data_IF_530702840472
#
_entry.id   IF_530702840472
#
_cell.length_a   1.000
_cell.length_b   1.000
_cell.length_c   1.000
_cell.angle_alpha   90.00
_cell.angle_beta   90.00
_cell.angle_gamma   90.00
#
_symmetry.space_group_name_H-M   'P 1'
#
loop_
_entity.id
_entity.type
_entity.pdbx_description
1 polymer ?
#
# COMPACT_ATOMS: atom_id res chain seq x y z
N UNK A 1 28.21 -10.75 37.51
CA UNK A 1 26.60 -9.98 36.64
C UNK A 1 27.44 -8.92 35.70
N UNK A 2 26.84 -9.40 34.14
CA UNK A 2 27.37 -8.62 33.17
C UNK A 2 26.05 -7.36 33.46
N UNK A 3 26.57 -6.31 33.52
CA UNK A 3 25.67 -4.88 32.88
C UNK A 3 25.59 -4.98 31.73
N UNK A 4 24.76 -5.80 30.91
CA UNK A 4 24.70 -5.74 29.35
C UNK A 4 24.00 -4.08 29.24
N UNK A 5 24.89 -3.70 28.32
CA UNK A 5 24.99 -2.50 27.83
C UNK A 5 22.99 -1.89 26.92
N UNK A 6 22.16 -1.74 27.45
CA UNK A 6 21.02 -1.42 27.35
C UNK A 6 20.96 -0.95 26.04
N UNK A 7 22.31 0.36 25.83
CA UNK A 7 21.95 1.31 24.74
C UNK A 7 22.41 0.13 23.07
N UNK A 8 23.43 -0.52 23.20
CA UNK A 8 23.37 -1.53 22.22
C UNK A 8 22.22 -2.22 22.19
N UNK A 9 21.52 -2.47 22.94
CA UNK A 9 20.28 -3.25 22.48
C UNK A 9 19.13 -2.29 22.17
N UNK A 10 19.12 -1.20 22.46
CA UNK A 10 18.26 -0.19 21.72
C UNK A 10 18.44 0.12 20.20
N UNK A 11 19.81 -0.19 20.25
CA UNK A 11 20.26 0.39 19.07
C UNK A 11 20.46 -0.86 17.88
N UNK A 12 20.53 -2.22 18.44
CA UNK A 12 19.98 -3.36 17.63
C UNK A 12 18.61 -3.52 17.31
N UNK A 13 17.76 -3.13 18.22
CA UNK A 13 16.07 -3.14 17.86
C UNK A 13 16.06 -2.21 17.06
N UNK A 14 16.70 -1.28 16.71
CA UNK A 14 16.33 -0.35 15.24
C UNK A 14 16.49 -1.67 13.64
N UNK A 15 17.07 -2.21 13.93
CA UNK A 15 17.68 -3.23 13.03
C UNK A 15 16.38 -4.69 12.75
N UNK A 16 15.65 -4.26 13.53
CA UNK A 16 14.68 -5.71 14.09
C UNK A 16 13.13 -5.44 13.80
N UNK A 17 12.30 -6.31 13.21
CA UNK A 17 10.78 -6.39 13.60
C UNK A 17 10.48 -6.46 14.95
N UNK A 18 8.80 -6.16 15.17
CA UNK A 18 8.67 -5.99 16.76
C UNK A 18 8.49 -7.20 17.04
N UNK A 19 8.08 -8.34 16.36
CA UNK A 19 8.45 -9.55 16.42
C UNK A 19 9.34 -9.91 16.83
N UNK A 20 10.55 -9.86 16.62
CA UNK A 20 12.07 -10.06 16.73
C UNK A 20 12.65 -9.42 18.28
N UNK A 21 12.24 -8.19 18.49
CA UNK A 21 12.31 -7.86 19.76
C UNK A 21 11.64 -7.85 20.98
N UNK A 22 10.50 -8.84 20.25
CA UNK A 22 9.28 -9.57 21.72
C UNK A 22 10.49 -10.72 22.09
N UNK A 23 10.95 -11.25 21.01
CA UNK A 23 12.00 -12.51 21.17
C UNK A 23 12.95 -12.26 21.73
N UNK A 24 13.75 -11.41 21.50
CA UNK A 24 14.43 -10.79 22.24
C UNK A 24 14.57 -10.54 23.42
N UNK A 25 13.56 -9.69 23.75
CA UNK A 25 13.37 -9.74 25.17
C UNK A 25 12.56 -10.69 26.06
N UNK A 26 12.86 -11.93 25.69
CA UNK A 26 11.83 -13.11 26.54
C UNK A 26 12.85 -13.92 26.93
N UNK A 27 14.37 -13.97 26.22
CA UNK A 27 15.07 -14.71 26.74
C UNK A 27 16.07 -14.94 27.76
N UNK A 28 15.79 -13.92 29.07
CA UNK A 28 16.13 -13.60 29.91
C UNK A 28 14.83 -12.88 30.87
N UNK A 29 14.81 -12.73 32.05
CA UNK A 29 14.62 -11.92 33.32
C UNK A 29 15.08 -10.81 32.99
N UNK A 30 16.30 -10.35 33.12
CA UNK A 30 16.83 -9.06 33.03
C UNK A 30 16.73 -8.63 31.66
N UNK A 31 16.51 -9.21 30.42
CA UNK A 31 16.07 -9.10 28.92
C UNK A 31 14.73 -8.58 29.45
N UNK A 32 13.67 -9.08 29.87
CA UNK A 32 12.51 -8.53 29.68
C UNK A 32 12.12 -7.08 29.37
N UNK A 33 12.81 -6.68 30.69
CA UNK A 33 12.65 -4.81 30.71
C UNK A 33 13.16 -4.04 29.18
N UNK A 34 13.69 -4.56 28.79
CA UNK A 34 13.53 -3.99 27.18
C UNK A 34 12.62 -3.91 26.67
N UNK A 35 11.24 -4.20 26.55
CA UNK A 35 9.88 -4.46 26.19
C UNK A 35 9.56 -2.75 26.46
N UNK A 36 10.22 -2.63 27.79
CA UNK A 36 9.29 -0.84 27.70
C UNK A 36 10.36 -0.42 27.94
N UNK A 37 11.30 -0.28 26.91
CA UNK A 37 12.64 0.87 26.39
C UNK A 37 12.23 0.91 24.82
N UNK A 38 12.10 -0.41 24.43
CA UNK A 38 12.26 -0.42 22.57
C UNK A 38 10.86 0.05 22.37
N UNK A 39 11.07 0.69 20.81
CA UNK A 39 9.80 1.36 19.94
C UNK A 39 9.70 0.46 19.08
N UNK A 40 8.23 0.26 19.19
CA UNK A 40 7.36 -0.83 18.05
C UNK A 40 6.12 -0.33 16.87
N UNK A 41 7.06 -0.44 15.58
CA UNK A 41 6.58 0.62 14.59
C UNK A 41 5.83 -0.19 13.69
N UNK A 42 5.77 -1.24 13.42
CA UNK A 42 5.01 -2.27 13.03
C UNK A 42 3.14 -2.18 13.20
N UNK A 43 2.14 -2.05 12.76
CA UNK A 43 1.04 -2.14 12.64
C UNK A 43 0.29 -2.70 13.07
N UNK A 44 0.14 -2.60 14.38
CA UNK A 44 -0.26 -3.48 15.47
C UNK A 44 -1.98 -3.00 16.04
N UNK A 45 -2.80 -3.96 15.89
CA UNK A 45 -4.93 -4.02 16.45
C UNK A 45 -4.12 -3.25 17.69
N UNK A 46 -4.89 -2.16 18.29
CA UNK A 46 -5.32 -1.51 19.71
C UNK A 46 -6.01 -2.50 20.82
N UNK A 47 -6.67 -3.32 20.35
CA UNK A 47 -7.40 -4.15 21.44
C UNK A 47 -6.20 -5.14 22.28
N UNK A 48 -5.00 -5.41 20.91
CA UNK A 48 -4.33 -6.23 21.35
C UNK A 48 -2.91 -6.13 22.27
N UNK A 49 -2.80 -4.63 22.05
CA UNK A 49 -1.69 -3.98 22.92
C UNK A 49 -2.23 -2.79 24.12
N UNK A 50 -3.97 -2.63 24.44
CA UNK A 50 -4.17 -1.64 25.52
C UNK A 50 -3.69 -1.70 26.84
N UNK A 51 -3.78 -3.07 27.05
CA UNK A 51 -3.51 -3.74 28.31
C UNK A 51 -1.89 -4.13 28.68
N UNK A 52 -1.21 -3.89 27.60
CA UNK A 52 0.63 -3.82 27.75
C UNK A 52 1.19 -2.84 28.55
N UNK A 53 1.69 -3.15 29.55
CA UNK A 53 2.54 -2.01 30.81
C UNK A 53 3.39 -1.40 29.71
N UNK A 54 4.16 -1.58 28.84
CA UNK A 54 4.66 -0.70 27.57
C UNK A 54 3.66 -0.65 26.68
N UNK A 55 2.25 -0.22 26.36
CA UNK A 55 1.34 0.31 25.49
C UNK A 55 2.05 1.52 25.08
N UNK A 56 2.51 2.19 25.71
CA UNK A 56 2.96 3.59 25.44
C UNK A 56 3.97 3.94 23.70
N UNK A 57 4.75 2.78 23.99
CA UNK A 57 6.12 2.77 22.79
C UNK A 57 5.42 2.36 21.21
N UNK A 58 4.46 2.24 21.39
CA UNK A 58 3.55 1.38 19.77
C UNK A 58 3.46 2.74 18.86
N UNK A 59 3.97 2.91 17.76
CA UNK A 59 4.12 3.74 17.08
C UNK A 59 2.74 3.85 15.83
N UNK A 60 2.63 2.79 15.45
CA UNK A 60 1.35 2.33 14.55
C UNK A 60 0.15 1.34 14.89
N UNK A 61 -1.03 1.98 15.37
CA UNK A 61 -2.16 1.56 15.60
C UNK A 61 -3.13 1.55 14.57
N UNK A 62 -3.79 0.40 14.72
CA UNK A 62 -5.26 0.28 13.80
C UNK A 62 -6.32 0.42 14.87
N UNK A 63 -6.84 1.04 14.74
CA UNK A 63 -8.64 0.83 15.19
C UNK A 63 -9.96 0.89 14.54
N UNK A 64 -10.73 -0.07 15.21
CA UNK A 64 -12.35 0.07 14.67
C UNK A 64 -13.28 1.21 15.22
N UNK A 65 -13.13 1.18 16.78
CA UNK A 65 -13.80 2.22 17.06
C UNK A 65 -12.75 3.23 17.53
N UNK A 66 -13.40 4.76 18.32
CA UNK A 66 -12.33 5.81 19.20
C UNK A 66 -11.86 5.50 20.47
N UNK A 67 -10.58 5.23 20.80
CA UNK A 67 -10.29 4.44 21.95
C UNK A 67 -10.27 5.98 22.75
N UNK A 68 -10.74 5.80 24.15
CA UNK A 68 -10.47 7.06 25.18
C UNK A 68 -8.97 7.28 24.91
N UNK A 69 -7.83 6.79 25.14
CA UNK A 69 -6.51 7.06 25.11
C UNK A 69 -5.58 6.73 23.70
N UNK A 70 -4.53 6.98 23.46
CA UNK A 70 -3.62 6.61 22.43
C UNK A 70 -2.22 6.44 22.99
N UNK A 71 -1.38 5.75 22.41
CA UNK A 71 -0.02 5.68 22.75
C UNK A 71 0.70 6.76 22.92
N UNK A 72 1.55 6.92 23.55
CA UNK A 72 2.24 8.45 24.04
C UNK A 72 3.25 8.69 22.52
N UNK A 73 3.97 7.50 22.11
CA UNK A 73 4.63 7.95 20.38
C UNK A 73 3.79 7.26 19.44
N UNK A 74 2.67 7.68 19.10
CA UNK A 74 2.08 6.80 18.36
C UNK A 74 2.41 8.28 17.22
N UNK A 75 2.12 7.23 16.12
CA UNK A 75 2.46 8.82 15.00
C UNK A 75 1.49 8.11 13.97
N UNK A 76 1.24 6.57 13.78
CA UNK A 76 0.16 6.48 12.77
C UNK A 76 -1.36 5.66 13.36
N UNK A 77 -2.02 6.52 13.40
CA UNK A 77 -3.83 5.96 13.63
C UNK A 77 -4.32 5.50 12.04
N UNK A 78 -4.44 4.25 11.71
CA UNK A 78 -5.17 3.51 11.42
C UNK A 78 -6.65 3.27 11.80
N UNK A 79 -7.46 4.08 10.87
CA UNK A 79 -9.26 4.14 11.47
C UNK A 79 -9.70 2.93 10.34
N UNK A 80 -10.40 1.83 10.61
CA UNK A 80 -11.13 0.86 9.53
C UNK A 80 -12.43 0.75 10.14
N UNK A 81 -13.54 2.00 9.16
CA UNK A 81 -14.75 2.86 9.46
C UNK A 81 -15.57 2.23 8.48
N UNK A 82 -17.04 2.37 8.69
CA UNK A 82 -18.37 3.02 7.75
C UNK A 82 -19.08 4.01 8.18
N UNK A 83 -17.88 4.87 9.18
CA UNK A 83 -18.85 6.17 9.53
C UNK A 83 -18.00 7.36 8.40
N UNK A 84 -19.10 7.98 8.36
CA UNK A 84 -18.09 9.59 7.39
C UNK A 84 -17.67 10.96 8.66
N UNK A 85 -18.26 10.28 10.48
CA UNK A 85 -17.26 11.34 10.90
C UNK A 85 -16.15 10.79 10.96
N UNK A 86 -15.13 11.11 10.97
CA UNK A 86 -13.74 10.80 10.79
C UNK A 86 -12.79 12.00 11.71
N UNK A 87 -12.63 11.35 12.96
CA UNK A 87 -11.87 11.95 13.66
C UNK A 87 -10.23 13.03 12.98
N UNK A 88 -9.59 13.93 13.30
CA UNK A 88 -9.50 14.74 13.08
C UNK A 88 -7.22 14.49 13.52
N UNK A 89 -7.20 13.35 13.88
CA UNK A 89 -6.20 13.31 13.87
C UNK A 89 -5.77 11.76 13.70
N UNK A 90 -6.61 11.33 12.46
CA UNK A 90 -6.76 10.05 11.51
C UNK A 90 -5.35 9.81 10.83
N UNK A 91 -4.48 9.68 10.74
CA UNK A 91 -3.62 9.27 9.39
C UNK A 91 -3.71 8.59 8.44
N UNK A 92 -4.40 7.14 8.43
CA UNK A 92 -4.60 6.22 7.80
C UNK A 92 -5.95 5.96 7.53
N UNK A 93 -6.63 5.86 6.59
CA UNK A 93 -8.25 5.86 6.77
C UNK A 93 -8.41 4.59 5.80
N UNK A 94 -9.70 3.56 6.30
CA UNK A 94 -9.65 2.90 5.16
C UNK A 94 -10.94 2.74 5.35
N UNK A 95 -12.05 2.90 4.53
CA UNK A 95 -13.36 2.55 4.25
C UNK A 95 -14.01 1.29 4.46
N UNK A 96 -15.17 0.34 5.32
CA UNK A 96 -14.71 -0.97 5.12
C UNK A 96 -15.63 -1.19 3.66
N UNK A 97 -15.43 -2.83 3.06
CA UNK A 97 -15.71 -3.34 1.78
C UNK A 97 -17.34 -2.35 1.21
N UNK A 98 -18.34 -2.61 2.24
CA UNK A 98 -19.54 -2.36 1.63
C UNK A 98 -20.41 -0.59 2.04
N UNK A 99 -18.85 -0.15 1.92
CA UNK A 99 -19.51 1.45 2.67
C UNK A 99 -19.38 2.15 1.08
N UNK A 100 -20.58 2.72 0.99
CA UNK A 100 -21.02 3.66 -0.06
C UNK A 100 -22.26 4.39 0.07
N UNK A 101 -21.73 5.31 1.09
CA UNK A 101 -22.19 6.48 1.75
C UNK A 101 -21.06 7.38 0.97
N UNK A 102 -22.11 9.05 0.60
CA UNK A 102 -21.26 10.54 0.40
C UNK A 102 -20.80 10.71 1.90
N UNK A 103 -18.88 10.89 1.35
CA UNK A 103 -18.20 11.64 2.11
C UNK A 103 -17.99 13.32 2.09
N UNK A 104 -18.36 13.88 3.10
CA UNK A 104 -18.60 15.23 2.89
C UNK A 104 -17.16 15.70 2.84
N UNK A 105 -15.85 15.48 3.31
CA UNK A 105 -14.58 15.96 3.42
C UNK A 105 -13.54 14.68 4.27
N UNK A 106 -12.67 14.57 3.96
CA UNK A 106 -11.16 13.89 4.29
C UNK A 106 -10.50 14.49 5.19
N UNK A 107 -10.29 14.73 6.60
CA UNK A 107 -9.29 15.40 7.50
C UNK A 107 -8.11 15.41 6.99
N UNK A 108 -7.76 16.76 7.33
CA UNK A 108 -5.86 16.98 6.36
C UNK A 108 -4.95 16.12 7.43
N UNK A 109 -5.21 15.51 8.48
CA UNK A 109 -4.03 14.77 9.01
C UNK A 109 -3.97 13.05 8.31
N UNK A 110 -4.77 12.87 7.45
CA UNK A 110 -4.80 11.34 6.22
C UNK A 110 -3.98 12.03 5.16
N UNK A 111 -3.00 10.75 5.37
CA UNK A 111 -2.13 10.63 4.22
C UNK A 111 -2.31 9.30 3.49
N UNK A 112 -2.77 8.58 3.93
CA UNK A 112 -3.40 7.03 3.38
C UNK A 112 -5.16 6.83 3.09
N UNK A 113 -5.49 6.83 1.82
CA UNK A 113 -6.76 6.82 1.80
C UNK A 113 -7.11 6.04 1.03
N UNK A 114 -8.01 4.67 1.63
CA UNK A 114 -8.70 3.49 0.83
C UNK A 114 -10.11 3.22 1.07
N UNK A 115 -10.81 3.95 -0.22
CA UNK A 115 -12.33 3.77 -0.06
C UNK A 115 -12.77 1.87 0.12
N UNK A 116 -14.22 1.81 0.40
CA UNK A 116 -14.59 0.16 0.30
C UNK A 116 -15.17 0.22 -1.30
N UNK A 117 -14.56 -1.56 -1.46
CA UNK A 117 -15.03 -2.04 -2.71
C UNK A 117 -15.99 -1.68 -3.58
N UNK A 118 -17.53 -1.71 -2.75
CA UNK A 118 -18.44 -0.83 -3.46
C UNK A 118 -18.74 0.48 -3.23
N UNK A 119 -17.85 1.44 -2.78
CA UNK A 119 -17.67 2.74 -2.75
C UNK A 119 -18.07 3.37 -4.30
N UNK A 120 -19.19 3.95 -4.78
CA UNK A 120 -19.64 4.51 -5.89
C UNK A 120 -20.26 5.92 -5.60
N UNK A 121 -19.74 7.21 -5.36
CA UNK A 121 -19.84 8.02 -4.88
C UNK A 121 -18.72 8.99 -5.46
N UNK A 122 -19.30 9.95 -5.72
CA UNK A 122 -18.00 11.37 -6.53
C UNK A 122 -17.30 11.67 -5.22
N UNK A 123 -15.66 11.84 -5.51
CA UNK A 123 -14.66 12.30 -4.86
C UNK A 123 -14.57 13.76 -5.15
N UNK A 124 -15.73 14.51 -5.57
CA UNK A 124 -15.02 16.10 -6.11
C UNK A 124 -14.50 16.50 -4.75
N UNK A 125 -13.49 17.19 -4.76
CA UNK A 125 -13.36 18.21 -3.72
C UNK A 125 -12.87 17.76 -2.23
N UNK A 126 -13.51 16.36 -2.01
CA UNK A 126 -13.32 16.11 -0.48
C UNK A 126 -12.18 15.35 -0.18
N UNK A 127 -11.16 15.12 -1.33
CA UNK A 127 -9.93 14.52 -0.82
C UNK A 127 -8.83 15.34 -0.65
N UNK A 128 -8.23 15.42 0.31
CA UNK A 128 -7.42 16.58 1.29
C UNK A 128 -6.33 16.08 0.91
N UNK A 129 -5.17 18.14 0.46
CA UNK A 129 -4.13 17.79 -0.29
C UNK A 129 -2.97 17.23 0.97
N UNK A 130 -3.35 16.14 2.14
CA UNK A 130 -2.32 15.86 2.31
C UNK A 130 -1.97 14.08 2.46
N UNK A 131 -3.19 14.15 1.28
CA UNK A 131 -3.12 12.61 0.83
C UNK A 131 -2.16 12.33 0.28
N UNK A 132 -1.37 11.25 0.06
CA UNK A 132 -0.40 11.05 -0.75
C UNK A 132 -0.67 9.54 -1.00
N UNK A 133 -1.27 8.58 -0.71
CA UNK A 133 -1.64 7.43 -1.45
C UNK A 133 -3.21 7.31 -1.31
N UNK A 134 -3.76 6.94 -2.66
CA UNK A 134 -5.34 6.81 -2.85
C UNK A 134 -5.38 5.46 -3.21
N UNK A 135 -6.59 4.92 -2.87
CA UNK A 135 -6.89 3.60 -3.56
C UNK A 135 -8.65 3.57 -3.74
N UNK A 136 -9.32 3.69 -4.90
CA UNK A 136 -10.00 3.18 -5.25
C UNK A 136 -10.63 1.91 -5.74
N UNK A 137 -11.45 1.19 -5.76
CA UNK A 137 -11.42 -0.02 -5.74
C UNK A 137 -12.71 0.14 -6.93
N UNK A 138 -13.58 -1.74 -7.02
CA UNK A 138 -14.01 -2.34 -8.01
C UNK A 138 -15.44 -1.41 -8.59
N UNK A 139 -15.66 -0.81 -7.63
CA UNK A 139 -17.39 -0.37 -7.91
C UNK A 139 -17.17 1.22 -8.46
N UNK A 140 -15.83 1.62 -8.17
CA UNK A 140 -15.87 3.33 -8.66
C UNK A 140 -16.25 3.51 -9.91
N UNK A 141 -16.93 4.23 -10.32
CA UNK A 141 -17.29 4.46 -11.94
C UNK A 141 -17.31 6.07 -12.00
N UNK A 142 -17.03 6.77 -10.90
CA UNK A 142 -16.67 8.32 -11.32
C UNK A 142 -15.92 9.24 -12.15
N UNK A 143 -15.90 10.09 -12.75
CA UNK A 143 -14.66 10.54 -12.83
C UNK A 143 -13.42 11.00 -12.23
N UNK A 144 -11.99 10.96 -11.92
CA UNK A 144 -11.21 11.54 -11.35
C UNK A 144 -10.39 12.65 -11.87
N UNK A 145 -10.88 13.34 -13.13
CA UNK A 145 -10.22 14.10 -13.67
C UNK A 145 -10.54 15.60 -12.99
N UNK A 146 -9.37 16.35 -12.41
CA UNK A 146 -9.12 17.01 -11.25
C UNK A 146 -9.63 16.71 -9.73
N UNK A 147 -9.85 15.42 -9.43
CA UNK A 147 -10.58 15.26 -8.39
C UNK A 147 -9.63 14.69 -7.31
N UNK A 148 -8.01 14.14 -8.12
CA UNK A 148 -7.10 13.70 -7.06
C UNK A 148 -6.20 14.82 -6.93
N UNK A 149 -5.87 15.29 -5.86
CA UNK A 149 -4.84 16.24 -5.35
C UNK A 149 -3.55 15.96 -5.93
N UNK A 150 -3.12 17.01 -6.43
CA UNK A 150 -1.49 16.74 -6.82
C UNK A 150 -0.34 16.29 -5.84
N UNK A 151 -0.81 15.88 -4.18
CA UNK A 151 -0.07 15.55 -3.34
C UNK A 151 0.08 14.10 -3.64
N UNK A 152 -1.22 13.50 -3.97
CA UNK A 152 -1.03 12.45 -4.55
C UNK A 152 -0.02 11.53 -5.28
N UNK A 153 0.94 10.50 -4.65
CA UNK A 153 2.22 10.00 -5.75
C UNK A 153 1.81 8.70 -5.66
N UNK A 154 1.23 7.94 -4.68
CA UNK A 154 0.64 6.53 -5.40
C UNK A 154 -0.97 6.31 -5.17
N UNK A 155 -1.00 5.99 -6.72
CA UNK A 155 -2.68 5.70 -6.79
C UNK A 155 -2.52 4.53 -7.25
N UNK A 156 -3.96 3.66 -6.98
CA UNK A 156 -4.42 2.59 -7.35
C UNK A 156 -5.84 1.97 -7.62
N UNK A 157 -5.70 2.02 -8.50
CA UNK A 157 -7.48 2.11 -9.45
C UNK A 157 -7.54 0.43 -9.76
N UNK A 158 -8.59 -0.31 -8.97
CA UNK A 158 -9.18 -1.43 -9.26
C UNK A 158 -10.61 -1.59 -10.04
N UNK A 159 -10.93 0.04 -10.85
CA UNK A 159 -11.87 0.02 -11.15
C UNK A 159 -12.08 -0.61 -12.67
N UNK A 160 -13.57 -0.78 -13.63
CA UNK A 160 -13.44 -0.82 -14.98
C UNK A 160 -13.02 0.56 -15.75
N UNK A 161 -11.40 0.07 -16.27
CA UNK A 161 -10.79 1.29 -16.79
C UNK A 161 -11.16 1.63 -18.40
N UNK A 162 -12.04 0.73 -19.02
CA UNK A 162 -12.39 0.93 -20.47
C UNK A 162 -13.39 2.36 -20.60
N UNK A 163 -14.14 2.81 -19.72
CA UNK A 163 -14.76 3.72 -19.65
C UNK A 163 -13.85 5.28 -19.74
N UNK A 164 -13.18 5.51 -20.57
CA UNK A 164 -12.41 6.86 -21.01
C UNK A 164 -11.25 6.85 -19.35
N UNK A 165 -11.22 6.61 -18.40
CA UNK A 165 -10.74 6.85 -17.00
C UNK A 165 -9.47 7.34 -17.10
N UNK A 166 -8.51 7.07 -18.02
CA UNK A 166 -7.02 6.99 -17.60
C UNK A 166 -6.31 8.44 -17.79
N UNK A 167 -7.10 9.32 -18.96
CA UNK A 167 -6.44 10.36 -19.53
C UNK A 167 -6.65 11.40 -18.66
N UNK A 168 -6.34 11.02 -17.27
CA UNK A 168 -6.83 11.98 -15.88
C UNK A 168 -6.35 11.26 -14.75
N UNK A 169 -5.16 10.76 -15.16
CA UNK A 169 -4.12 10.57 -13.93
C UNK A 169 -2.96 11.65 -13.75
N UNK A 170 -3.18 12.46 -12.10
CA UNK A 170 -2.31 13.45 -12.03
C UNK A 170 -0.77 13.32 -12.23
N UNK A 171 -0.06 14.02 -12.89
CA UNK A 171 1.16 14.10 -13.32
C UNK A 171 1.90 14.06 -11.88
N UNK A 172 0.85 13.96 -10.78
CA UNK A 172 1.75 14.07 -9.43
C UNK A 172 1.99 11.92 -9.14
N UNK A 173 1.13 11.53 -9.70
CA UNK A 173 1.52 9.93 -9.59
C UNK A 173 2.87 8.99 -9.84
N UNK A 174 4.05 8.89 -9.21
CA UNK A 174 4.74 7.94 -9.81
C UNK A 174 4.83 6.02 -9.69
N UNK A 175 3.82 6.20 -8.75
CA UNK A 175 3.31 4.62 -8.65
C UNK A 175 1.96 4.38 -8.50
N UNK A 176 1.90 3.73 -9.65
CA UNK A 176 0.00 3.64 -10.04
C UNK A 176 0.11 1.63 -10.12
N UNK A 177 -1.01 1.30 -9.46
CA UNK A 177 -1.23 0.44 -9.75
C UNK A 177 -2.70 0.12 -10.38
N UNK A 178 -3.09 -0.70 -11.54
CA UNK A 178 -4.08 -0.74 -11.60
C UNK A 178 -4.49 -1.80 -11.66
N UNK A 179 -5.90 -2.38 -11.72
CA UNK A 179 -6.63 -4.09 -11.56
C UNK A 179 -7.89 -3.76 -12.25
N UNK A 180 -8.08 -4.97 -12.80
CA UNK A 180 -9.68 -5.29 -13.91
C UNK A 180 -9.27 -5.82 -15.07
N UNK A 181 -10.73 -5.71 -15.50
CA UNK A 181 -10.81 -6.42 -17.24
C UNK A 181 -10.21 -4.86 -17.77
N UNK A 182 -8.58 -5.27 -18.57
CA UNK A 182 -8.84 -4.31 -19.51
C UNK A 182 -9.28 -4.90 -21.29
N UNK A 183 -10.03 -3.66 -22.21
CA UNK A 183 -10.47 -4.55 -23.36
C UNK A 183 -9.01 -3.73 -24.09
N UNK A 184 -8.34 -2.67 -24.02
CA UNK A 184 -7.63 -2.27 -24.49
C UNK A 184 -6.15 -1.40 -24.12
N UNK A 185 -4.84 -1.34 -25.14
CA UNK A 185 -4.12 -0.59 -24.67
C UNK A 185 -4.36 0.68 -23.85
N UNK A 186 -3.79 0.41 -22.64
CA UNK A 186 -3.48 1.62 -21.90
C UNK A 186 -1.74 2.51 -21.56
N UNK A 187 -1.09 2.10 -22.14
CA UNK A 187 -0.07 3.06 -22.55
C UNK A 187 0.11 4.52 -22.33
N UNK A 188 -0.80 5.13 -23.60
CA UNK A 188 -1.06 6.54 -24.04
C UNK A 188 -2.04 7.52 -22.56
N UNK A 189 -2.24 6.67 -21.37
CA UNK A 189 -3.06 7.21 -20.72
C UNK A 189 -2.29 6.95 -19.41
N UNK A 190 -1.23 6.49 -19.61
CA UNK A 190 -0.43 6.97 -18.01
C UNK A 190 0.32 7.78 -18.56
N UNK A 191 0.65 8.90 -17.00
CA UNK A 191 1.22 9.75 -17.58
C UNK A 191 2.66 9.34 -17.35
N UNK A 192 3.56 10.40 -18.02
CA UNK A 192 5.21 9.95 -17.67
C UNK A 192 5.87 10.03 -16.99
N UNK A 193 5.21 10.45 -15.74
CA UNK A 193 5.61 10.63 -14.25
C UNK A 193 5.67 9.27 -13.59
N UNK A 194 5.18 8.26 -14.07
CA UNK A 194 4.92 6.91 -13.59
C UNK A 194 5.87 6.37 -13.68
N UNK A 195 6.58 5.45 -12.79
CA UNK A 195 7.77 5.00 -12.89
C UNK A 195 8.39 3.73 -12.32
N UNK A 196 7.24 3.44 -11.69
CA UNK A 196 6.59 1.86 -11.11
C UNK A 196 4.94 2.18 -10.87
N UNK A 197 4.63 0.49 -11.90
CA UNK A 197 3.49 0.51 -12.80
C UNK A 197 3.27 -1.09 -12.20
N UNK A 198 2.23 -1.05 -11.60
CA UNK A 198 1.96 -2.71 -11.10
C UNK A 198 0.47 -2.92 -11.36
N UNK A 199 -0.04 -4.13 -11.88
CA UNK A 199 -0.67 -4.78 -12.88
C UNK A 199 -1.27 -5.99 -11.70
N UNK A 200 -2.66 -5.23 -10.80
CA UNK A 200 -3.06 -6.74 -9.70
C UNK A 200 -4.37 -6.93 -10.31
N UNK A 201 -4.83 -8.24 -10.55
CA UNK A 201 -5.54 -9.02 -11.06
C UNK A 201 -6.56 -8.79 -12.46
N UNK A 202 -5.24 -8.78 -13.29
CA UNK A 202 -5.54 -8.68 -14.30
C UNK A 202 -6.51 -10.13 -15.33
N UNK A 203 -7.20 -9.99 -15.76
CA UNK A 203 -7.54 -10.60 -17.14
C UNK A 203 -7.77 -9.94 -17.96
N UNK A 204 -6.67 -10.21 -18.69
CA UNK A 204 -6.01 -9.86 -19.92
C UNK A 204 -6.70 -10.36 -21.14
N UNK A 205 -7.36 -9.48 -21.88
CA UNK A 205 -7.62 -10.30 -23.21
C UNK A 205 -6.67 -10.37 -23.98
N UNK A 206 -5.36 -9.08 -24.04
CA UNK A 206 -4.71 -8.66 -24.93
C UNK A 206 -3.06 -8.58 -24.39
N UNK A 207 -2.09 -8.28 -24.96
CA UNK A 207 -0.53 -8.60 -24.20
C UNK A 207 -0.65 -7.14 -23.69
N UNK A 208 -0.09 -7.18 -22.62
CA UNK A 208 0.46 -6.40 -21.75
C UNK A 208 1.77 -5.66 -22.11
N UNK A 209 1.98 -5.83 -23.02
CA UNK A 209 3.45 -5.12 -22.73
C UNK A 209 3.68 -3.89 -24.09
N UNK A 210 2.21 -3.80 -24.15
CA UNK A 210 1.87 -2.11 -25.46
C UNK A 210 1.22 -1.21 -24.50
N UNK A 211 0.81 -1.81 -23.08
CA UNK A 211 0.91 -0.86 -21.92
C UNK A 211 1.66 -0.39 -20.94
N UNK A 212 3.14 -0.76 -21.35
CA UNK A 212 3.92 -0.30 -20.31
C UNK A 212 5.10 0.87 -21.35
N UNK A 213 4.48 2.41 -20.16
CA UNK A 213 5.36 3.04 -20.97
C UNK A 213 6.54 3.47 -20.88
N UNK A 214 7.61 3.93 -21.85
CA UNK A 214 9.13 4.07 -21.53
C UNK A 214 9.52 5.07 -20.08
N UNK A 215 8.69 5.78 -19.16
CA UNK A 215 8.77 5.77 -18.32
C UNK A 215 8.99 5.34 -17.02
N UNK A 216 8.39 4.14 -17.42
CA UNK A 216 8.26 3.21 -16.34
C UNK A 216 9.86 1.94 -15.92
N UNK A 217 10.21 1.88 -15.00
CA UNK A 217 11.50 0.81 -14.64
C UNK A 217 11.29 0.05 -13.58
N UNK A 218 9.84 0.32 -12.61
CA UNK A 218 9.80 -1.27 -11.72
C UNK A 218 8.41 -1.46 -12.54
N UNK A 219 8.00 -3.05 -12.81
CA UNK A 219 6.70 -3.52 -12.96
C UNK A 219 6.80 -4.43 -11.75
N UNK A 220 5.49 -4.45 -11.30
CA UNK A 220 5.01 -5.48 -10.91
C UNK A 220 3.83 -6.15 -11.50
N UNK A 221 3.68 -7.48 -11.96
CA UNK A 221 2.84 -8.88 -12.47
C UNK A 221 2.04 -9.25 -11.61
N UNK A 222 0.86 -9.10 -11.56
CA UNK A 222 -0.37 -9.92 -10.25
C UNK A 222 -0.24 -11.58 -10.87
N UNK A 223 -1.59 -11.94 -10.23
CA UNK A 223 -1.57 -13.97 -9.77
C UNK A 223 -1.33 -14.20 -10.73
N UNK A 224 -1.59 -13.64 -12.29
CA UNK A 224 -2.07 -13.97 -13.54
C UNK A 224 -1.88 -13.79 -14.27
N UNK A 225 -0.34 -13.77 -14.66
CA UNK A 225 0.46 -13.69 -16.14
C UNK A 225 0.65 -14.95 -16.94
N UNK A 226 0.42 -14.86 -17.90
CA UNK A 226 0.48 -16.33 -18.54
C UNK A 226 1.14 -16.47 -19.59
N UNK A 227 1.38 -15.06 -19.93
CA UNK A 227 2.35 -14.28 -21.12
C UNK A 227 3.87 -14.37 -20.80
N UNK A 228 4.09 -14.56 -22.23
CA UNK A 228 5.92 -14.18 -22.51
C UNK A 228 6.59 -12.81 -22.22
N UNK A 229 7.79 -12.40 -21.84
CA UNK A 229 8.36 -11.76 -21.41
C UNK A 229 9.42 -11.03 -21.83
N UNK A 230 9.55 -11.19 -23.30
CA UNK A 230 10.91 -10.85 -24.46
C UNK A 230 10.63 -9.37 -24.91
N UNK A 231 9.33 -8.79 -24.80
CA UNK A 231 9.28 -7.69 -25.02
C UNK A 231 9.01 -6.29 -24.43
N UNK A 232 9.84 -6.52 -23.19
CA UNK A 232 9.37 -5.49 -22.12
C UNK A 232 10.41 -4.18 -22.80
N UNK A 233 9.65 -2.97 -22.18
CA UNK A 233 10.82 -1.60 -22.72
C UNK A 233 12.04 -1.60 -21.65
N UNK A 234 12.82 -1.45 -22.52
CA UNK A 234 14.59 -0.83 -22.28
C UNK A 234 14.70 -0.43 -21.03
N UNK A 235 13.40 0.41 -20.67
CA UNK A 235 13.70 1.50 -19.32
C UNK A 235 13.35 0.83 -18.38
N UNK A 236 12.49 -0.96 -18.60
CA UNK A 236 12.49 -1.23 -16.95
C UNK A 236 14.09 -2.07 -16.65
N UNK A 237 14.40 -2.02 -15.22
CA UNK A 237 15.27 -2.30 -14.65
C UNK A 237 14.76 -3.82 -13.56
N UNK A 238 13.38 -3.41 -12.83
CA UNK A 238 13.13 -4.65 -12.06
C UNK A 238 11.85 -5.08 -12.38
N UNK A 239 11.49 -6.22 -12.11
CA UNK A 239 9.87 -6.92 -12.41
C UNK A 239 9.89 -8.01 -10.87
N UNK A 240 9.19 -8.10 -10.65
CA UNK A 240 8.04 -8.70 -9.49
C UNK A 240 6.88 -9.59 -10.23
N UNK A 241 7.32 -10.62 -10.33
CA UNK A 241 6.28 -12.16 -10.65
C UNK A 241 6.01 -13.03 -9.44
N UNK A 242 4.87 -13.59 -9.88
CA UNK A 242 4.59 -14.81 -9.04
C UNK A 242 5.65 -15.54 -9.37
N UNK A 243 5.39 -16.59 -7.50
CA UNK A 243 6.59 -17.79 -7.70
C UNK A 243 5.97 -18.74 -8.88
N UNK A 244 4.33 -18.51 -9.00
CA UNK A 244 3.81 -19.47 -10.33
C UNK A 244 4.31 -19.28 -11.51
N UNK A 245 4.30 -18.50 -11.71
CA UNK A 245 4.87 -18.18 -12.89
C UNK A 245 5.65 -18.93 -13.68
N UNK A 246 5.66 -19.66 -15.03
CA UNK A 246 6.28 -20.76 -15.67
C UNK A 246 6.40 -20.68 -16.75
N UNK A 247 6.43 -19.88 -17.63
CA UNK A 247 6.85 -18.96 -19.28
C UNK A 247 8.47 -18.65 -18.79
N UNK A 248 8.73 -19.62 -19.91
CA UNK A 248 10.55 -19.36 -19.97
C UNK A 248 10.65 -17.79 -20.27
N UNK A 249 11.66 -17.33 -19.36
CA UNK A 249 12.40 -15.94 -19.63
C UNK A 249 13.46 -15.85 -20.23
N UNK A 250 13.53 -14.85 -21.33
CA UNK A 250 14.57 -14.93 -22.79
C UNK A 250 15.84 -14.29 -21.45
N UNK A 251 16.93 -15.21 -21.94
CA UNK A 251 17.94 -14.25 -21.55
C UNK A 251 18.58 -12.56 -21.51
N UNK A 252 18.57 -11.95 -22.61
CA UNK A 252 18.28 -10.70 -22.93
C UNK A 252 17.81 -10.26 -21.83
N UNK A 253 16.38 -10.38 -21.13
CA UNK A 253 15.64 -9.88 -19.95
C UNK A 253 16.39 -10.31 -18.77
N UNK A 254 16.96 -11.14 -18.69
CA UNK A 254 17.63 -12.01 -16.97
C UNK A 254 18.65 -11.26 -17.20
N UNK A 255 19.45 -11.07 -18.46
CA UNK A 255 21.26 -10.24 -17.96
C UNK A 255 20.77 -9.07 -17.99
N UNK A 256 19.66 -8.13 -17.94
CA UNK A 256 19.56 -6.52 -17.98
C UNK A 256 18.24 -6.08 -16.97
N UNK A 257 17.21 -7.14 -16.62
CA UNK A 257 16.35 -7.21 -15.63
C UNK A 257 16.24 -7.91 -14.27
N UNK A 258 16.09 -7.38 -13.10
CA UNK A 258 16.59 -7.50 -12.04
C UNK A 258 15.05 -8.29 -11.71
N UNK A 259 14.71 -9.88 -11.51
CA UNK A 259 13.63 -10.17 -11.39
C UNK A 259 13.38 -10.71 -9.71
N UNK A 260 12.43 -10.41 -9.45
CA UNK A 260 11.77 -10.83 -7.71
C UNK A 260 10.59 -11.70 -7.71
N UNK A 261 10.45 -12.50 -6.78
CA UNK A 261 9.58 -13.62 -7.26
C UNK A 261 8.97 -13.29 -5.31
N UNK A 262 7.23 -13.18 -5.40
CA UNK A 262 6.95 -13.23 -4.42
C UNK A 262 5.85 -14.76 -4.27
N UNK A 263 5.21 -15.03 -2.87
CA UNK A 263 4.07 -16.37 -2.99
C UNK A 263 3.45 -15.55 -2.20
N UNK A 264 1.85 -16.16 -2.46
CA UNK A 264 0.79 -15.51 -2.65
C UNK A 264 -0.08 -16.02 -1.18
N UNK A 265 0.36 -16.43 -0.17
CA UNK A 265 0.05 -17.09 0.88
C UNK A 265 -0.22 -15.65 1.98
N UNK A 266 0.16 -14.57 1.92
CA UNK A 266 -0.67 -13.42 1.78
C UNK A 266 -2.09 -12.47 2.03
N UNK A 267 -3.17 -13.02 2.96
CA UNK A 267 -4.99 -12.63 2.07
C UNK A 267 -4.93 -11.39 1.87
N UNK A 268 -3.85 -10.42 2.20
CA UNK A 268 -3.60 -8.83 1.18
C UNK A 268 -2.99 -9.21 0.02
N UNK A 269 -3.39 -9.24 -1.24
CA UNK A 269 -2.60 -9.49 -2.53
C UNK A 269 -1.36 -8.81 -2.02
N UNK A 270 -0.83 -9.69 -2.90
CA UNK A 270 1.23 -9.65 -2.79
C UNK A 270 1.13 -8.24 -3.25
N UNK A 271 0.32 -7.10 -3.60
CA UNK A 271 0.34 -5.77 -3.64
C UNK A 271 0.24 -5.30 -2.23
N UNK A 272 0.47 -5.84 -1.27
CA UNK A 272 0.06 -4.55 0.29
C UNK A 272 0.92 -4.58 0.61
N UNK A 273 2.36 -5.57 0.39
CA UNK A 273 3.80 -4.91 0.85
C UNK A 273 4.65 -3.76 0.90
N UNK A 274 3.48 -2.89 -0.45
CA UNK A 274 3.73 -1.62 -0.39
C UNK A 274 2.97 -0.31 -0.44
N UNK A 275 1.78 -1.41 0.74
CA UNK A 275 0.55 -0.54 0.71
C UNK A 275 0.40 0.10 2.09
N UNK A 276 1.88 0.50 2.85
CA UNK A 276 1.84 0.68 4.05
C UNK A 276 3.20 1.04 4.33
#
# INVERSE_FOLDING_TARGET
MLITNEDSFIHISRFLTDREKIYLATTSSSMNNLKHKFRYCERIRMDKIVHLPYFHNFEFVKIHTIPPTYPKCVKFIHLLTCSTNIPSNITHLTFRRRFNRPVKYIPPSVTYLKFGDYFNQPIDGIISSSVTRLNLRWNFNHRITNNIPSSVTHLTLYCDINNSKIGDIPLSVVHLKVGGRFDRNIKNHIPSSVTHLGFCWNYLDHNIKNDIPESVTHVYFGEHLDESLNDLPHSVKEITLNKDYDVPIDQDIIDRVKIRRYSVYTRECGCGKFDI
#
